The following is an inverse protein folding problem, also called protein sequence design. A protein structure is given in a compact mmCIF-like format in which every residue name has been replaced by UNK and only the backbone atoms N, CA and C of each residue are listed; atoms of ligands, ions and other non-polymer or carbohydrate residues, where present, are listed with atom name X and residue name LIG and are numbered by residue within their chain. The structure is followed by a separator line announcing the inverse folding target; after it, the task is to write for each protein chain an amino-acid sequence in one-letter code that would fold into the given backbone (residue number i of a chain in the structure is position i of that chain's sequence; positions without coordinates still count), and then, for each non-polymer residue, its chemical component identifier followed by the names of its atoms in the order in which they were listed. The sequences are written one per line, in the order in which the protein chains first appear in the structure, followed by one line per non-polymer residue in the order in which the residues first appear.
data_IF_505391950421
#
_entry.id   IF_505391950421
#
_cell.length_a   1.000
_cell.length_b   1.000
_cell.length_c   1.000
_cell.angle_alpha   90.00
_cell.angle_beta   90.00
_cell.angle_gamma   90.00
#
_symmetry.space_group_name_H-M   'P 1'
#
loop_
_entity.id
_entity.type
_entity.pdbx_description
1 polymer ?
#
# COMPACT_ATOMS: atom_id res chain seq x y z
N UNK A 1 -13.23 5.72 -28.69
CA UNK A 1 -13.23 4.78 -29.70
C UNK A 1 -13.76 4.73 -31.15
N UNK A 2 -14.71 5.99 -31.04
CA UNK A 2 -15.12 6.25 -32.50
C UNK A 2 -14.46 7.15 -33.59
N UNK A 3 -13.52 7.85 -32.58
CA UNK A 3 -12.49 8.72 -33.43
C UNK A 3 -11.45 8.00 -33.78
N UNK A 4 -11.12 7.20 -32.78
CA UNK A 4 -9.65 6.36 -33.21
C UNK A 4 -10.18 5.38 -34.27
N UNK A 5 -11.28 5.38 -34.69
CA UNK A 5 -11.80 3.93 -35.75
C UNK A 5 -11.71 4.79 -37.10
N UNK A 6 -12.64 6.27 -36.62
CA UNK A 6 -11.92 7.66 -37.48
C UNK A 6 -10.75 8.20 -37.84
N UNK A 7 -10.37 8.23 -37.28
CA UNK A 7 -8.52 8.62 -37.42
C UNK A 7 -7.86 6.99 -38.68
N UNK A 8 -8.17 5.96 -37.78
CA UNK A 8 -7.24 4.35 -38.26
C UNK A 8 -8.01 4.51 -39.75
N UNK A 9 -9.02 4.57 -40.01
CA UNK A 9 -10.11 5.00 -41.71
C UNK A 9 -9.62 6.20 -42.28
N UNK A 10 -8.90 7.33 -41.80
CA UNK A 10 -8.38 8.72 -42.54
C UNK A 10 -7.14 7.96 -42.96
N UNK A 11 -6.03 7.20 -42.41
CA UNK A 11 -5.13 6.61 -42.33
C UNK A 11 -4.98 5.47 -43.61
N UNK A 12 -6.14 5.24 -43.75
CA UNK A 12 -6.36 3.76 -44.97
C UNK A 12 -6.84 4.59 -46.18
N UNK A 13 -7.63 5.76 -45.76
CA UNK A 13 -8.15 6.43 -47.47
C UNK A 13 -7.30 7.31 -47.60
N UNK A 14 -6.51 8.61 -47.10
CA UNK A 14 -6.01 9.42 -47.47
C UNK A 14 -4.45 9.10 -47.41
N UNK A 15 -3.95 8.31 -46.79
CA UNK A 15 -2.78 8.10 -46.37
C UNK A 15 -2.04 9.21 -45.66
N UNK A 16 -3.20 9.77 -44.53
CA UNK A 16 -2.56 11.10 -43.56
C UNK A 16 -3.56 10.84 -42.77
N UNK A 17 -3.03 11.43 -41.28
CA UNK A 17 -3.48 11.75 -40.59
C UNK A 17 -4.67 12.98 -40.10
N UNK A 18 -5.95 12.56 -40.07
CA UNK A 18 -6.99 13.70 -39.82
C UNK A 18 -6.43 14.34 -38.54
N UNK A 19 -5.47 15.40 -38.71
CA UNK A 19 -5.16 15.93 -37.12
C UNK A 19 -6.25 17.02 -36.79
N UNK A 20 -6.99 16.98 -37.01
CA UNK A 20 -8.14 17.93 -36.84
C UNK A 20 -9.27 16.94 -35.83
N UNK A 21 -8.93 15.38 -36.03
CA UNK A 21 -9.77 14.08 -35.26
C UNK A 21 -8.85 13.95 -33.82
N UNK A 22 -7.61 14.44 -33.98
CA UNK A 22 -6.84 13.71 -32.58
C UNK A 22 -7.31 15.07 -31.69
N UNK A 23 -7.68 16.49 -32.21
CA UNK A 23 -7.59 17.49 -31.32
C UNK A 23 -8.78 17.32 -29.66
N UNK A 24 -9.87 16.73 -30.34
CA UNK A 24 -10.93 16.64 -28.91
C UNK A 24 -10.20 15.64 -28.06
N UNK A 25 -9.40 14.66 -28.58
CA UNK A 25 -8.70 13.41 -27.73
C UNK A 25 -7.72 13.90 -27.51
N UNK A 26 -6.83 14.59 -27.66
CA UNK A 26 -5.88 15.72 -26.45
C UNK A 26 -6.61 16.96 -25.50
N UNK A 27 -7.49 17.10 -25.71
CA UNK A 27 -8.35 18.38 -25.22
C UNK A 27 -9.09 17.37 -23.79
N UNK A 28 -9.88 16.20 -24.31
CA UNK A 28 -10.07 14.93 -23.22
C UNK A 28 -9.18 14.77 -22.43
N UNK A 29 -8.35 14.53 -22.49
CA UNK A 29 -6.64 13.98 -21.92
C UNK A 29 -6.43 15.01 -20.60
N UNK A 30 -5.84 15.93 -21.60
CA UNK A 30 -5.08 17.25 -20.89
C UNK A 30 -6.57 17.42 -19.76
N UNK A 31 -7.83 17.79 -19.96
CA UNK A 31 -8.74 17.83 -19.31
C UNK A 31 -9.25 16.98 -17.92
N UNK A 32 -8.85 15.54 -18.09
CA UNK A 32 -8.70 14.64 -16.91
C UNK A 32 -7.83 14.68 -16.54
N UNK A 33 -6.50 14.96 -16.86
CA UNK A 33 -5.18 14.92 -16.29
C UNK A 33 -5.22 16.45 -15.81
N UNK A 34 -6.05 17.39 -15.80
CA UNK A 34 -6.45 19.02 -14.68
C UNK A 34 -7.40 18.45 -14.04
N UNK A 35 -8.37 17.27 -14.09
CA UNK A 35 -9.19 17.36 -13.23
C UNK A 35 -8.83 16.54 -12.09
N UNK A 36 -8.06 15.41 -12.81
CA UNK A 36 -7.29 14.27 -11.38
C UNK A 36 -6.22 14.91 -10.40
N UNK A 37 -5.30 16.18 -10.99
CA UNK A 37 -4.71 17.06 -10.48
C UNK A 37 -5.06 17.77 -9.37
N UNK A 38 -6.14 18.65 -10.02
CA UNK A 38 -6.85 19.37 -9.04
C UNK A 38 -7.74 18.54 -7.91
N UNK A 39 -8.40 17.52 -7.97
CA UNK A 39 -8.99 16.68 -6.81
C UNK A 39 -7.68 16.52 -6.21
N UNK A 40 -6.44 15.64 -6.50
CA UNK A 40 -5.10 15.27 -5.81
C UNK A 40 -4.57 16.56 -4.43
N UNK A 41 -4.94 17.62 -5.28
CA UNK A 41 -4.31 19.45 -4.83
C UNK A 41 -5.05 19.74 -3.31
N UNK A 42 -6.59 19.31 -3.83
CA UNK A 42 -7.76 19.58 -2.94
C UNK A 42 -7.54 18.94 -1.78
N UNK A 43 -7.54 17.43 -1.91
CA UNK A 43 -6.98 16.76 -0.94
C UNK A 43 -5.46 16.87 -0.51
N UNK A 44 -4.91 16.98 -0.86
CA UNK A 44 -3.55 17.55 -0.28
C UNK A 44 -3.45 18.55 0.60
N UNK A 45 -4.15 19.74 0.29
CA UNK A 45 -4.66 21.07 0.88
C UNK A 45 -5.29 20.13 2.57
N UNK A 46 -6.39 19.82 2.17
CA UNK A 46 -7.10 19.21 3.62
C UNK A 46 -6.52 18.00 4.21
N UNK A 47 -5.55 17.37 3.91
CA UNK A 47 -4.98 16.38 4.98
C UNK A 47 -3.46 16.68 4.95
N UNK A 48 -3.00 17.22 4.13
CA UNK A 48 -1.09 17.53 4.74
C UNK A 48 -0.39 16.31 4.39
N UNK A 49 -0.61 14.81 3.88
CA UNK A 49 -0.44 13.69 4.25
C UNK A 49 0.92 13.66 2.93
N UNK A 50 1.70 13.12 3.79
CA UNK A 50 3.22 12.65 2.38
C UNK A 50 2.99 11.95 1.44
N UNK A 51 1.53 10.86 1.91
CA UNK A 51 1.27 9.93 0.79
C UNK A 51 0.79 10.47 -0.29
N UNK A 52 -0.45 11.45 -0.38
CA UNK A 52 -0.84 12.54 -1.17
C UNK A 52 0.40 13.49 -1.82
N UNK A 53 0.95 13.74 -1.25
CA UNK A 53 2.06 14.70 -1.82
C UNK A 53 3.09 13.84 -2.94
N UNK A 54 3.57 12.41 -2.77
CA UNK A 54 4.20 11.35 -3.50
C UNK A 54 3.26 11.12 -4.40
N UNK A 55 2.02 10.90 -4.32
CA UNK A 55 0.77 10.74 -5.10
C UNK A 55 1.09 11.84 -6.50
N UNK A 56 0.62 13.10 -6.08
CA UNK A 56 0.75 14.27 -6.87
C UNK A 56 1.97 14.59 -7.41
N UNK A 57 3.37 14.37 -6.96
CA UNK A 57 4.81 14.54 -7.68
C UNK A 57 5.03 13.28 -9.18
N UNK A 58 4.16 11.69 -8.79
CA UNK A 58 4.11 10.85 -9.77
C UNK A 58 3.36 11.40 -10.92
N UNK A 59 2.18 12.17 -10.58
CA UNK A 59 1.02 12.57 -11.54
C UNK A 59 1.71 13.65 -12.00
N UNK A 60 2.45 14.63 -11.57
CA UNK A 60 3.38 15.59 -12.25
C UNK A 60 4.13 15.35 -13.13
N UNK A 61 4.78 14.41 -12.89
CA UNK A 61 5.75 13.86 -13.72
C UNK A 61 5.40 13.42 -15.25
N UNK A 62 4.16 12.82 -14.97
CA UNK A 62 3.28 11.94 -16.15
C UNK A 62 2.77 13.06 -16.79
N UNK A 63 2.23 14.57 -16.38
CA UNK A 63 1.75 15.70 -17.75
C UNK A 63 2.92 16.25 -17.49
N UNK A 64 3.84 16.41 -17.12
CA UNK A 64 5.14 16.95 -17.42
C UNK A 64 5.56 16.46 -19.03
N UNK A 65 5.85 14.85 -18.91
CA UNK A 65 6.00 13.94 -19.86
C UNK A 65 4.81 14.25 -21.37
N UNK A 66 3.56 14.25 -20.99
CA UNK A 66 2.88 14.68 -21.79
C UNK A 66 2.40 15.58 -22.60
N UNK A 67 2.90 17.25 -21.71
CA UNK A 67 3.05 17.96 -21.89
C UNK A 67 4.02 18.66 -23.04
N UNK A 68 5.13 17.70 -22.69
CA UNK A 68 6.27 17.37 -23.99
C UNK A 68 6.11 16.92 -24.76
N UNK A 69 5.88 15.79 -25.04
CA UNK A 69 5.40 15.36 -25.93
C UNK A 69 4.16 15.55 -26.88
N UNK A 70 3.42 16.38 -26.45
CA UNK A 70 2.56 17.19 -26.93
C UNK A 70 3.09 18.66 -27.86
N UNK A 71 4.46 19.44 -26.66
CA UNK A 71 4.78 20.16 -27.78
C UNK A 71 6.27 19.91 -28.86
N UNK A 72 6.31 18.99 -28.64
CA UNK A 72 7.43 18.07 -30.02
C UNK A 72 6.53 17.43 -31.10
N UNK A 73 5.22 17.08 -30.75
CA UNK A 73 4.40 17.19 -32.01
C UNK A 73 4.05 18.32 -32.48
N UNK A 74 3.57 18.94 -32.04
CA UNK A 74 2.86 20.18 -32.32
C UNK A 74 4.01 21.63 -33.23
N UNK A 75 5.67 21.35 -32.88
CA UNK A 75 6.43 22.10 -33.40
C UNK A 75 6.97 21.56 -34.46
N UNK A 76 6.34 20.22 -35.37
CA UNK A 76 7.00 20.27 -35.88
C UNK A 76 7.85 19.19 -36.73
N UNK A 77 8.54 18.67 -35.75
CA UNK A 77 9.64 17.77 -35.34
C UNK A 77 9.56 16.28 -35.96
N UNK A 78 10.02 15.98 -37.12
CA UNK A 78 9.86 15.02 -37.24
C UNK A 78 10.73 14.07 -37.18
N UNK A 79 9.46 13.12 -36.21
CA UNK A 79 10.92 12.05 -35.45
C UNK A 79 10.02 11.20 -34.68
N UNK A 80 10.23 9.93 -34.02
CA UNK A 80 9.71 9.33 -32.49
C UNK A 80 10.20 10.07 -31.32
N UNK A 81 10.24 11.65 -31.11
CA UNK A 81 10.84 12.25 -30.24
C UNK A 81 10.10 12.62 -29.44
N UNK A 82 8.25 12.66 -29.98
CA UNK A 82 6.84 12.65 -29.29
C UNK A 82 6.89 11.52 -28.25
N UNK A 83 6.98 10.26 -28.89
CA UNK A 83 6.88 8.80 -28.37
C UNK A 83 7.69 8.70 -27.17
N UNK A 84 9.27 8.68 -27.21
CA UNK A 84 10.22 8.87 -26.59
C UNK A 84 9.85 9.66 -25.29
N UNK A 85 9.27 11.08 -25.33
CA UNK A 85 8.96 11.85 -24.50
C UNK A 85 7.95 11.38 -23.58
N UNK A 86 6.75 10.84 -24.23
CA UNK A 86 5.67 10.09 -23.42
C UNK A 86 5.90 8.77 -22.74
N UNK A 87 6.79 8.12 -23.31
CA UNK A 87 7.41 6.73 -22.81
C UNK A 87 7.87 7.29 -21.33
N UNK A 88 8.74 8.07 -21.79
CA UNK A 88 9.84 8.45 -20.38
C UNK A 88 8.60 8.65 -18.95
N UNK A 89 7.77 9.95 -19.61
CA UNK A 89 6.73 10.47 -18.34
C UNK A 89 6.09 9.35 -17.63
N UNK A 90 5.43 8.17 -18.97
CA UNK A 90 4.99 7.07 -18.84
C UNK A 90 5.61 5.94 -17.71
N UNK A 91 6.98 6.11 -17.63
CA UNK A 91 7.99 5.32 -17.29
C UNK A 91 8.33 5.79 -15.73
N UNK A 92 8.28 7.01 -15.81
CA UNK A 92 9.20 7.41 -14.35
C UNK A 92 7.53 7.63 -13.85
N UNK A 93 6.19 7.57 -14.21
CA UNK A 93 5.00 7.63 -13.56
C UNK A 93 5.12 6.11 -12.54
N UNK A 94 5.20 4.98 -13.93
CA UNK A 94 5.13 4.07 -12.64
C UNK A 94 6.50 3.54 -12.01
N UNK A 95 7.56 3.78 -11.89
CA UNK A 95 8.37 3.69 -11.22
C UNK A 95 7.59 4.05 -9.80
N UNK A 96 7.26 5.31 -9.94
CA UNK A 96 6.82 6.32 -8.42
C UNK A 96 5.82 5.74 -8.10
N UNK A 97 4.74 5.22 -8.44
CA UNK A 97 3.69 4.14 -8.55
C UNK A 97 4.23 3.05 -7.46
N UNK A 98 5.39 2.44 -8.18
CA UNK A 98 5.52 0.87 -7.64
C UNK A 98 6.53 0.99 -6.31
N UNK A 99 7.07 2.40 -6.35
CA UNK A 99 7.83 3.07 -4.82
C UNK A 99 6.75 3.04 -4.03
N UNK A 100 5.22 3.73 -4.28
CA UNK A 100 4.53 4.22 -3.42
C UNK A 100 3.77 2.92 -2.86
N UNK A 101 3.38 2.26 -3.89
CA UNK A 101 2.54 0.59 -3.80
C UNK A 101 3.67 -0.64 -2.35
N UNK A 102 4.80 -0.52 -3.15
CA UNK A 102 6.32 -0.98 -1.97
C UNK A 102 6.14 -0.58 -0.59
N UNK A 103 6.13 1.12 -0.71
CA UNK A 103 6.27 1.41 0.98
C UNK A 103 5.25 1.55 1.15
N UNK A 104 4.27 1.21 1.04
CA UNK A 104 2.67 0.56 1.64
C UNK A 104 2.42 -0.66 1.92
N UNK A 105 3.10 -1.64 1.29
CA UNK A 105 3.19 -2.97 0.91
C UNK A 105 3.78 -3.44 2.64
N UNK A 106 5.11 -2.64 2.88
CA UNK A 106 5.95 -2.37 4.13
C UNK A 106 5.63 -2.11 5.32
N UNK A 107 5.06 -1.31 5.49
CA UNK A 107 4.08 -0.44 6.23
C UNK A 107 3.24 -1.56 6.57
N UNK A 108 2.06 -2.31 5.93
CA UNK A 108 1.17 -3.22 6.47
C UNK A 108 1.75 -4.47 7.06
N UNK A 109 3.25 -4.69 6.31
CA UNK A 109 3.55 -5.87 7.07
C UNK A 109 4.53 -5.35 8.37
N UNK A 110 4.90 -4.12 8.16
CA UNK A 110 5.43 -3.96 9.60
C UNK A 110 4.17 -3.91 10.73
N UNK A 111 2.97 -3.41 10.67
CA UNK A 111 2.19 -3.07 11.47
C UNK A 111 1.70 -4.31 12.13
N UNK A 112 1.52 -5.31 11.02
CA UNK A 112 0.90 -6.73 11.46
C UNK A 112 2.13 -7.42 12.37
N UNK A 113 3.46 -7.31 11.88
CA UNK A 113 4.54 -7.57 12.93
C UNK A 113 4.34 -6.82 14.29
N UNK A 114 4.20 -5.75 14.48
CA UNK A 114 4.18 -5.37 15.30
C UNK A 114 2.68 -5.82 16.22
N UNK A 115 1.70 -6.33 15.59
CA UNK A 115 0.75 -6.24 16.34
C UNK A 115 1.25 -8.06 16.81
N UNK A 116 1.31 -8.55 16.40
CA UNK A 116 1.68 -9.96 16.77
C UNK A 116 2.58 -10.44 18.03
N UNK A 117 3.76 -9.01 18.02
CA UNK A 117 4.93 -8.89 18.92
C UNK A 117 3.77 -8.71 20.48
N UNK A 118 3.13 -7.38 20.32
CA UNK A 118 2.05 -6.91 21.10
C UNK A 118 1.45 -8.10 21.55
N UNK A 119 0.59 -8.69 20.70
CA UNK A 119 -0.29 -9.81 21.05
C UNK A 119 0.42 -11.00 21.93
N UNK A 120 1.42 -11.29 21.74
CA UNK A 120 2.73 -12.15 22.06
C UNK A 120 2.74 -11.64 23.73
N UNK A 121 3.28 -10.03 23.87
CA UNK A 121 3.60 -9.78 25.06
C UNK A 121 2.40 -9.56 26.04
N UNK A 122 1.39 -9.09 25.37
CA UNK A 122 0.07 -9.06 26.04
C UNK A 122 -0.51 -10.75 26.80
N UNK A 123 -0.61 -11.39 25.73
CA UNK A 123 -0.92 -12.75 26.48
C UNK A 123 -0.01 -14.00 27.02
N UNK A 124 0.94 -14.30 26.51
CA UNK A 124 2.10 -15.20 26.72
C UNK A 124 2.76 -14.73 28.30
N UNK A 125 2.75 -15.70 28.74
CA UNK A 125 4.19 -15.46 29.95
C UNK A 125 5.49 -15.26 30.34
N UNK A 126 5.55 -14.66 30.22
CA UNK A 126 7.56 -14.26 29.79
C UNK A 126 8.67 -15.18 30.49
N UNK A 127 8.01 -16.21 31.80
CA UNK A 127 9.00 -16.91 31.88
C UNK A 127 8.92 -18.28 31.63
N UNK A 128 7.71 -18.89 31.09
CA UNK A 128 7.07 -20.10 30.46
C UNK A 128 7.29 -19.73 29.33
N UNK A 129 6.86 -19.10 28.46
CA UNK A 129 5.96 -18.61 27.17
C UNK A 129 4.55 -19.10 27.13
N UNK A 130 4.00 -19.82 28.12
CA UNK A 130 2.67 -20.35 27.98
C UNK A 130 1.66 -18.70 27.92
N UNK A 131 0.66 -19.65 27.65
CA UNK A 131 -0.62 -18.27 27.87
C UNK A 131 -0.80 -17.90 29.86
N UNK A 132 -0.61 -16.91 29.68
CA UNK A 132 -1.01 -15.92 30.83
C UNK A 132 -2.42 -15.83 31.27
N UNK A 133 -3.18 -15.37 32.58
CA UNK A 133 -4.32 -15.22 32.96
C UNK A 133 -5.24 -14.35 31.99
N UNK A 134 -4.38 -13.49 31.05
CA UNK A 134 -4.91 -12.44 30.22
C UNK A 134 -5.98 -13.23 29.05
N UNK A 135 -4.66 -13.98 28.36
CA UNK A 135 -5.04 -15.07 27.42
C UNK A 135 -5.86 -15.63 27.54
N UNK A 136 -6.34 -16.29 29.03
CA UNK A 136 -7.46 -17.30 29.24
C UNK A 136 -8.43 -16.58 29.55
N UNK A 137 -8.56 -15.48 30.26
CA UNK A 137 -9.67 -14.73 30.13
C UNK A 137 -10.29 -14.54 29.08
N UNK A 138 -9.12 -14.18 28.10
CA UNK A 138 -9.77 -13.34 26.44
C UNK A 138 -10.33 -14.58 25.52
N UNK A 139 -9.66 -16.15 25.74
CA UNK A 139 -10.79 -17.23 25.18
C UNK A 139 -11.55 -17.81 25.94
N UNK A 140 -11.82 -17.80 27.08
CA UNK A 140 -12.64 -18.05 28.02
C UNK A 140 -14.35 -17.36 27.74
N UNK A 141 -14.06 -15.56 27.24
CA UNK A 141 -14.99 -14.71 27.07
C UNK A 141 -15.57 -15.55 25.14
N UNK A 142 -15.15 -16.61 24.78
CA UNK A 142 -15.46 -16.59 23.28
C UNK A 142 -15.60 -18.38 23.36
N UNK A 143 -15.47 -18.79 24.41
CA UNK A 143 -15.67 -20.65 24.20
C UNK A 143 -17.37 -21.01 23.68
N UNK A 144 -17.41 -21.04 23.03
CA UNK A 144 -18.88 -21.90 22.49
C UNK A 144 -19.33 -22.11 23.97
N UNK A 145 -20.77 -22.31 23.92
CA UNK A 145 -21.96 -23.02 24.99
C UNK A 145 -21.94 -24.06 24.55
N UNK A 146 -20.83 -24.91 24.52
CA UNK A 146 -20.72 -26.81 24.85
C UNK A 146 -20.70 -27.38 26.17
N UNK A 147 -21.30 -28.35 26.02
CA UNK A 147 -21.60 -29.38 27.41
C UNK A 147 -20.24 -30.26 27.39
N UNK A 148 -19.31 -30.57 26.24
CA UNK A 148 -18.08 -31.64 26.19
C UNK A 148 -16.86 -30.75 26.51
N UNK A 149 -16.76 -29.86 27.91
CA UNK A 149 -15.61 -29.71 28.00
C UNK A 149 -15.05 -30.21 29.23
N UNK A 150 -13.58 -30.22 29.32
CA UNK A 150 -12.99 -30.36 30.48
C UNK A 150 -11.61 -29.72 30.47
N UNK A 151 -11.79 -29.06 31.51
CA UNK A 151 -10.53 -28.60 32.01
C UNK A 151 -9.78 -29.07 33.26
N UNK A 152 -8.40 -28.72 33.10
CA UNK A 152 -7.48 -29.39 34.31
C UNK A 152 -7.01 -28.08 34.40
N UNK A 153 -6.82 -28.04 35.88
CA UNK A 153 -6.57 -27.53 36.72
C UNK A 153 -4.31 -28.27 37.35
N UNK A 154 -3.55 -27.49 37.00
CA UNK A 154 -2.03 -28.22 37.70
C UNK A 154 -1.55 -27.15 38.60
N UNK A 155 -1.73 -27.51 39.91
CA UNK A 155 -0.87 -26.67 40.14
C UNK A 155 0.93 -27.05 40.97
N UNK A 156 2.07 -26.25 40.92
CA UNK A 156 3.15 -26.77 41.33
C UNK A 156 3.10 -26.41 43.20
N UNK A 157 3.51 -27.91 44.09
CA UNK A 157 3.44 -28.13 44.84
C UNK A 157 5.37 -27.85 45.47
N UNK A 158 5.18 -27.06 46.18
CA UNK A 158 6.48 -26.66 47.02
C UNK A 158 7.51 -25.54 46.54
N UNK A 159 6.60 -25.12 45.26
CA UNK A 159 7.61 -23.75 44.58
C UNK A 159 8.02 -22.94 45.34
N UNK A 160 7.12 -22.25 46.48
CA UNK A 160 7.39 -21.18 47.57
C UNK A 160 8.43 -21.78 48.41
N UNK A 161 8.80 -22.92 48.86
CA UNK A 161 9.73 -23.08 49.68
C UNK A 161 10.94 -23.29 48.43
N UNK A 162 10.97 -23.85 47.86
CA UNK A 162 12.00 -24.24 46.60
C UNK A 162 12.67 -22.69 46.56
N UNK A 163 11.78 -21.65 46.64
CA UNK A 163 12.28 -20.11 46.08
C UNK A 163 13.11 -19.55 47.84
N UNK A 164 12.42 -20.48 48.82
CA UNK A 164 12.59 -19.95 49.85
C UNK A 164 14.45 -20.32 50.36
N UNK A 165 14.45 -21.66 49.80
CA UNK A 165 15.71 -22.59 50.11
C UNK A 165 17.41 -22.03 48.88
N UNK A 166 16.23 -22.09 48.06
CA UNK A 166 17.38 -22.05 46.46
C UNK A 166 17.11 -20.83 45.56
N UNK A 167 16.31 -19.87 46.42
CA UNK A 167 16.29 -18.62 45.73
C UNK A 167 15.39 -18.76 44.30
N UNK A 168 14.93 -17.28 44.04
CA UNK A 168 13.84 -17.38 43.02
C UNK A 168 14.12 -18.08 41.40
N UNK A 169 15.56 -18.07 41.38
CA UNK A 169 16.14 -18.63 40.04
C UNK A 169 15.77 -20.00 40.08
N UNK A 170 15.83 -20.86 40.84
CA UNK A 170 15.55 -22.55 41.21
C UNK A 170 14.25 -22.73 41.06
N UNK A 171 13.41 -21.24 41.59
CA UNK A 171 11.88 -21.71 41.48
C UNK A 171 11.61 -21.60 39.97
N UNK A 172 12.05 -20.41 39.28
CA UNK A 172 12.23 -20.20 37.57
C UNK A 172 12.11 -21.52 37.05
N UNK A 173 13.01 -22.17 36.89
CA UNK A 173 13.65 -23.74 36.41
C UNK A 173 12.83 -24.90 37.21
N UNK A 174 12.05 -24.84 37.85
CA UNK A 174 11.14 -25.38 38.17
C UNK A 174 9.78 -24.96 37.26
N UNK A 175 9.52 -24.32 36.76
CA UNK A 175 8.36 -23.79 35.96
C UNK A 175 8.63 -24.13 34.52
N UNK A 176 9.83 -23.89 33.83
CA UNK A 176 10.21 -23.88 33.20
C UNK A 176 10.48 -25.59 32.14
#
# INVERSE_FOLDING_TARGET
LVLLAADAAGWLLAGQPMLWLLMPIHITVIASILAAFHTLVVSYKKNHSGEVRNILLAFGVLAAGALLALATFYSGYRGRTYAVCYCAGLLGFLVMLGRIVLHRIRQAVNEQAQLENYKKLAYADSLTGLFNYTAFKYMKSRWPERTDWTYIVIDVNWLKQTNDQYGHRAGDELLC
#
